data_IF_418810462131
#
_entry.id   IF_418810462131
#
_cell.length_a   1.000
_cell.length_b   1.000
_cell.length_c   1.000
_cell.angle_alpha   90.00
_cell.angle_beta   90.00
_cell.angle_gamma   90.00
#
_symmetry.space_group_name_H-M   'P 1'
#
loop_
_entity.id
_entity.type
_entity.pdbx_description
1 polymer ?
#
# COMPACT_ATOMS: atom_id res chain seq x y z
N UNK A 1 2.05 2.59 -12.71
CA UNK A 1 1.58 4.44 -12.13
C UNK A 1 2.94 4.82 -11.19
N UNK A 2 3.04 5.98 -11.10
CA UNK A 2 3.94 6.51 -10.45
C UNK A 2 3.25 7.68 -9.82
N UNK A 3 3.44 7.76 -8.55
CA UNK A 3 2.47 8.79 -7.40
C UNK A 3 3.94 9.78 -7.44
N UNK A 4 3.54 11.10 -8.39
CA UNK A 4 4.80 12.40 -8.30
C UNK A 4 3.84 13.65 -8.12
N UNK A 5 4.20 14.08 -7.27
CA UNK A 5 3.29 15.53 -6.64
C UNK A 5 4.77 16.49 -6.93
N UNK A 6 4.69 17.28 -7.85
CA UNK A 6 5.43 18.26 -8.25
C UNK A 6 4.74 19.46 -7.20
N UNK A 7 3.70 19.75 -7.09
CA UNK A 7 2.69 20.84 -5.85
C UNK A 7 2.03 20.58 -5.31
N UNK A 8 1.27 21.21 -4.08
CA UNK A 8 0.65 20.73 -2.78
C UNK A 8 -0.20 22.46 -2.70
N UNK A 9 -1.62 22.10 -2.95
CA UNK A 9 -2.76 23.12 -2.90
C UNK A 9 -2.98 23.29 -1.38
N UNK A 10 -3.65 24.23 -1.22
CA UNK A 10 -4.68 24.90 0.16
C UNK A 10 -6.12 23.76 0.04
N UNK A 11 -6.18 23.54 0.74
CA UNK A 11 -5.91 23.12 2.14
C UNK A 11 -4.47 22.16 3.04
N UNK A 12 -4.36 21.48 1.77
CA UNK A 12 -3.70 20.16 1.69
C UNK A 12 -2.30 20.64 2.24
N UNK A 13 -1.34 22.30 2.01
CA UNK A 13 -0.38 22.45 1.86
C UNK A 13 0.47 22.38 3.81
N UNK A 14 -0.47 22.22 4.50
CA UNK A 14 0.33 22.12 5.70
C UNK A 14 0.54 20.70 6.10
N UNK A 15 1.96 20.63 6.65
CA UNK A 15 2.34 19.23 7.10
C UNK A 15 1.72 18.48 7.36
N UNK A 16 0.69 18.45 8.39
CA UNK A 16 -0.11 17.44 8.91
C UNK A 16 -1.22 16.83 7.80
N UNK A 17 -1.77 17.35 6.91
CA UNK A 17 -2.61 17.53 5.83
C UNK A 17 -1.98 16.87 4.62
N UNK A 18 -1.08 17.60 4.27
CA UNK A 18 -0.01 16.70 3.18
C UNK A 18 0.50 15.28 3.90
N UNK A 19 1.58 15.21 4.94
CA UNK A 19 1.71 13.87 5.40
C UNK A 19 0.69 12.62 5.35
N UNK A 20 -0.75 13.11 5.40
CA UNK A 20 -2.22 12.36 6.14
C UNK A 20 -2.76 11.78 4.36
N UNK A 21 -2.29 12.83 3.68
CA UNK A 21 -2.83 12.60 2.28
C UNK A 21 -2.07 11.94 1.32
N UNK A 22 -0.49 11.89 1.74
CA UNK A 22 1.15 11.09 1.39
C UNK A 22 0.23 9.78 1.63
N UNK A 23 0.37 9.26 2.34
CA UNK A 23 0.20 8.07 3.16
C UNK A 23 -1.29 7.35 2.95
N UNK A 24 -2.16 8.14 2.62
CA UNK A 24 -3.16 7.51 2.12
C UNK A 24 -3.26 7.05 0.80
N UNK A 25 -2.41 8.07 0.17
CA UNK A 25 -2.73 7.82 -1.40
C UNK A 25 -1.27 6.71 -1.52
N UNK A 26 -0.14 6.72 -1.62
CA UNK A 26 0.50 5.50 -0.98
C UNK A 26 0.25 4.73 -0.98
N UNK A 27 -0.36 4.49 0.33
CA UNK A 27 -1.48 2.94 0.64
C UNK A 27 -2.41 2.33 -0.56
N UNK A 28 -3.11 3.33 -1.20
CA UNK A 28 -4.13 3.08 -2.43
C UNK A 28 -3.16 2.74 -3.89
N UNK A 29 -2.00 3.60 -4.14
CA UNK A 29 -1.31 3.30 -5.04
C UNK A 29 -0.80 1.75 -4.98
N UNK A 30 0.05 1.06 -3.88
CA UNK A 30 0.35 0.14 -3.84
C UNK A 30 -0.74 -1.03 -3.72
N UNK A 31 -2.06 -0.81 -3.42
CA UNK A 31 -2.97 -1.86 -3.69
C UNK A 31 -3.64 -1.62 -4.99
N UNK A 32 -3.23 -0.67 -5.90
CA UNK A 32 -3.75 -0.62 -7.41
C UNK A 32 -5.30 0.18 -7.46
N UNK A 33 -5.45 1.06 -6.54
CA UNK A 33 -6.96 2.00 -6.25
C UNK A 33 -6.74 3.00 -7.06
N UNK A 34 -5.39 3.48 -7.14
CA UNK A 34 -5.45 4.78 -7.66
C UNK A 34 -5.97 5.27 -9.13
N UNK A 35 -5.81 3.95 -9.85
CA UNK A 35 -6.05 3.79 -11.62
C UNK A 35 -4.70 3.79 -12.19
N UNK A 36 -4.45 4.22 -13.39
CA UNK A 36 -3.53 4.43 -14.00
C UNK A 36 -3.38 5.78 -14.63
N UNK A 37 -3.38 7.26 -13.80
CA UNK A 37 -3.70 8.63 -13.82
C UNK A 37 -2.75 9.06 -13.41
N UNK A 38 -2.11 9.46 -14.08
CA UNK A 38 -0.49 9.96 -13.29
C UNK A 38 -0.70 11.74 -12.61
N UNK A 39 -0.73 11.58 -11.24
CA UNK A 39 -1.23 12.40 -10.11
C UNK A 39 -0.49 13.62 -9.97
N UNK A 40 -0.17 14.88 -10.56
CA UNK A 40 0.94 15.75 -10.39
C UNK A 40 0.66 16.58 -9.67
N UNK A 41 -0.45 16.93 -9.40
CA UNK A 41 -0.67 18.13 -8.15
C UNK A 41 -1.59 17.70 -7.34
N UNK A 42 -1.23 17.91 -5.83
CA UNK A 42 -1.99 16.63 -4.41
C UNK A 42 -3.04 18.08 -4.28
N UNK A 43 -3.79 18.17 -4.61
CA UNK A 43 -5.10 18.92 -4.32
C UNK A 43 -6.08 18.10 -3.65
N UNK A 44 -7.01 18.83 -3.65
CA UNK A 44 -8.20 18.25 -2.09
C UNK A 44 -9.28 17.40 -3.13
N UNK A 45 -9.33 18.01 -4.66
CA UNK A 45 -10.38 17.17 -5.62
C UNK A 45 -9.49 15.95 -5.57
N UNK A 46 -8.31 16.00 -5.77
CA UNK A 46 -8.20 14.44 -6.30
C UNK A 46 -7.88 13.88 -4.94
N UNK A 47 -7.52 13.99 -4.05
CA UNK A 47 -7.79 13.04 -2.55
C UNK A 47 -9.11 12.82 -2.07
N UNK A 48 -10.44 13.49 -2.36
CA UNK A 48 -11.32 13.28 -2.44
C UNK A 48 -12.06 12.14 -3.22
N UNK A 49 -11.18 12.43 -4.74
CA UNK A 49 -11.62 11.63 -5.69
C UNK A 49 -10.91 9.89 -5.56
N UNK A 50 -9.62 9.89 -5.22
CA UNK A 50 -9.13 8.92 -4.19
C UNK A 50 -9.67 8.15 -3.50
N UNK A 51 -10.33 8.90 -2.31
CA UNK A 51 -10.86 8.64 -1.17
C UNK A 51 -12.58 8.24 -1.47
N UNK A 52 -13.09 8.61 -2.76
CA UNK A 52 -14.44 7.84 -3.64
C UNK A 52 -14.40 6.60 -4.07
N UNK A 53 -12.80 6.41 -4.44
CA UNK A 53 -12.18 4.97 -5.24
C UNK A 53 -12.46 3.97 -4.31
N UNK A 54 -11.63 4.21 -3.04
CA UNK A 54 -11.66 3.47 -2.24
C UNK A 54 -13.34 2.77 -1.49
N UNK A 55 -13.78 4.00 -1.47
CA UNK A 55 -15.36 3.47 -0.77
C UNK A 55 -15.85 3.11 -1.66
N UNK A 56 -15.78 2.97 -3.09
CA UNK A 56 -16.30 2.48 -4.12
C UNK A 56 -15.93 0.78 -4.21
N UNK A 57 -15.00 0.56 -3.81
CA UNK A 57 -13.85 -0.67 -3.64
C UNK A 57 -14.39 -1.21 -2.18
N UNK A 58 -15.50 -0.85 -1.65
CA UNK A 58 -15.59 -0.81 0.19
C UNK A 58 -15.14 -0.65 1.34
N UNK A 59 -13.96 -0.07 0.78
CA UNK A 59 -12.65 0.42 2.03
C UNK A 59 -12.81 1.89 2.23
N UNK A 60 -13.06 2.31 3.88
CA UNK A 60 -13.40 3.69 4.30
C UNK A 60 -14.53 4.44 4.06
N UNK A 61 -15.60 3.91 3.63
CA UNK A 61 -16.73 4.74 3.54
C UNK A 61 -16.84 5.69 4.03
N UNK A 62 -16.87 5.43 5.30
CA UNK A 62 -17.14 6.84 6.60
C UNK A 62 -15.82 8.29 6.32
N UNK A 63 -14.84 7.38 6.55
CA UNK A 63 -13.80 8.27 5.93
C UNK A 63 -13.65 8.94 4.67
N UNK A 64 -14.40 8.62 3.78
CA UNK A 64 -14.45 9.22 2.23
C UNK A 64 -16.05 10.32 2.70
N UNK A 65 -16.73 9.77 3.37
CA UNK A 65 -17.84 10.87 3.52
C UNK A 65 -17.28 11.92 4.46
N UNK A 66 -16.71 12.46 5.59
CA UNK A 66 -16.01 12.46 6.38
C UNK A 66 -15.29 13.82 5.21
N UNK A 67 -14.30 12.96 4.51
CA UNK A 67 -13.25 14.03 3.49
C UNK A 67 -14.31 15.04 2.86
N UNK A 68 -15.67 14.55 2.10
CA UNK A 68 -16.42 15.19 1.14
C UNK A 68 -17.00 16.56 1.86
N UNK A 69 -17.33 16.07 3.31
CA UNK A 69 -17.95 17.46 4.20
C UNK A 69 -17.31 18.05 5.01
N UNK A 70 -15.70 17.67 5.30
CA UNK A 70 -15.09 18.35 5.55
C UNK A 70 -14.16 20.07 4.93
N UNK A 71 -14.47 21.18 5.72
CA UNK A 71 -13.44 21.99 4.50
C UNK A 71 -12.77 23.07 5.06
N UNK A 72 -12.12 22.29 6.50
CA UNK A 72 -11.12 22.67 7.25
C UNK A 72 -10.11 21.91 7.27
N UNK A 73 -8.94 22.30 7.63
CA UNK A 73 -7.80 21.71 6.88
C UNK A 73 -7.48 20.54 8.23
N UNK A 74 -7.96 20.48 9.34
CA UNK A 74 -7.68 19.87 10.51
C UNK A 74 -9.16 18.34 10.68
N UNK A 75 -10.17 18.54 10.10
CA UNK A 75 -10.98 17.90 9.79
C UNK A 75 -10.93 16.98 8.18
N UNK A 76 -10.33 17.50 7.25
CA UNK A 76 -9.74 17.46 6.06
C UNK A 76 -8.09 15.35 6.79
N UNK A 77 -7.34 16.25 7.75
CA UNK A 77 -6.52 15.40 7.94
C UNK A 77 -7.11 13.86 8.84
N UNK A 78 -7.58 14.56 9.59
CA UNK A 78 -8.60 13.81 10.45
C UNK A 78 -9.21 12.52 9.48
N UNK A 79 -9.99 12.55 8.77
CA UNK A 79 -10.46 12.14 7.79
C UNK A 79 -9.12 11.07 6.71
N UNK A 80 -8.27 11.79 6.40
CA UNK A 80 -7.33 10.86 5.67
C UNK A 80 -6.37 10.31 6.51
N UNK A 81 -6.51 10.16 7.53
CA UNK A 81 -6.03 9.38 8.95
C UNK A 81 -6.76 8.43 8.80
N UNK A 82 -8.05 8.42 8.98
CA UNK A 82 -8.99 7.20 9.15
C UNK A 82 -9.09 6.32 7.89
N UNK A 83 -8.93 7.31 6.55
CA UNK A 83 -8.55 6.49 5.37
C UNK A 83 -7.25 5.75 5.41
N UNK A 84 -6.63 6.02 5.78
CA UNK A 84 -5.10 5.51 5.97
C UNK A 84 -5.17 4.15 6.94
N UNK A 85 -5.89 4.53 7.69
CA UNK A 85 -5.92 3.04 8.97
C UNK A 85 -7.14 2.10 8.19
N UNK A 86 -8.39 2.56 7.69
CA UNK A 86 -8.97 1.63 7.51
C UNK A 86 -8.35 0.96 5.62
N UNK A 87 -7.84 1.68 5.22
CA UNK A 87 -6.78 0.88 4.08
C UNK A 87 -5.27 -0.32 4.21
N UNK A 88 -4.95 0.23 5.68
CA UNK A 88 -4.14 -0.96 5.84
C UNK A 88 -4.94 -2.49 6.83
N UNK A 89 -6.50 -2.06 7.14
CA UNK A 89 -6.90 -3.49 7.59
C UNK A 89 -7.87 -3.93 6.64
N UNK A 90 -7.95 -3.46 5.33
CA UNK A 90 -8.67 -4.22 4.37
C UNK A 90 -8.11 -4.34 3.24
N UNK A 91 -7.75 -6.26 3.17
CA UNK A 91 -7.23 -6.51 1.79
C UNK A 91 -8.77 -6.43 0.59
N UNK A 92 -7.83 -6.09 -0.44
CA UNK A 92 -8.45 -6.19 -2.02
C UNK A 92 -8.40 -6.94 -2.89
N UNK A 93 -8.00 -7.69 -3.00
CA UNK A 93 -6.77 -8.82 -3.93
C UNK A 93 -7.29 -8.54 -5.21
N UNK A 94 -8.47 -8.13 -5.72
CA UNK A 94 -9.02 -8.37 -7.43
C UNK A 94 -8.01 -6.57 -7.79
N UNK A 95 -7.61 -5.72 -6.36
CA UNK A 95 -6.87 -4.67 -7.06
C UNK A 95 -5.71 -4.89 -7.06
N UNK A 96 -5.04 -5.64 -5.55
CA UNK A 96 -4.07 -5.73 -5.59
C UNK A 96 -3.17 -7.04 -6.31
N UNK A 97 -3.85 -7.89 -6.36
CA UNK A 97 -3.27 -9.20 -7.50
C UNK A 97 -2.44 -8.38 -8.70
N UNK A 98 -2.93 -7.15 -9.72
CA UNK A 98 -2.74 -6.94 -10.85
C UNK A 98 -1.44 -5.79 -10.59
N UNK A 99 -1.24 -5.17 -9.44
CA UNK A 99 -0.24 -3.94 -8.84
C UNK A 99 0.87 -5.28 -8.43
N UNK A 100 0.79 -6.30 -7.44
CA UNK A 100 1.66 -6.98 -7.02
C UNK A 100 2.20 -7.72 -8.24
N UNK A 101 1.44 -8.21 -9.18
CA UNK A 101 2.27 -8.74 -10.59
C UNK A 101 2.80 -7.83 -11.28
N UNK A 102 2.41 -6.79 -11.92
CA UNK A 102 3.54 -5.60 -12.11
C UNK A 102 4.57 -5.49 -11.30
N UNK A 103 4.56 -5.58 -10.33
CA UNK A 103 6.07 -5.18 -9.72
C UNK A 103 7.20 -6.23 -9.27
N UNK A 104 6.54 -7.97 -8.88
CA UNK A 104 7.33 -8.80 -8.57
C UNK A 104 7.03 -9.66 -9.79
N UNK A 105 6.76 -9.82 -10.51
CA UNK A 105 6.16 -10.69 -11.76
C UNK A 105 5.81 -12.00 -10.72
N UNK A 106 5.42 -12.91 -11.48
CA UNK A 106 4.09 -13.89 -11.03
C UNK A 106 5.28 -15.15 -10.29
N UNK A 107 5.96 -15.47 -10.89
CA UNK A 107 7.04 -16.67 -10.16
C UNK A 107 7.33 -16.10 -8.66
N UNK A 108 7.89 -14.96 -8.58
CA UNK A 108 8.34 -14.21 -7.13
C UNK A 108 7.35 -13.90 -6.05
N UNK A 109 5.88 -13.46 -6.81
CA UNK A 109 4.71 -13.19 -5.54
C UNK A 109 4.28 -14.56 -5.54
N UNK A 110 4.29 -15.31 -6.11
CA UNK A 110 3.49 -16.83 -6.43
C UNK A 110 4.89 -17.49 -5.22
N UNK A 111 5.50 -17.15 -4.85
CA UNK A 111 6.66 -17.54 -3.78
C UNK A 111 6.61 -16.51 -2.37
N UNK A 112 5.96 -15.60 -2.58
CA UNK A 112 6.03 -14.95 -1.42
C UNK A 112 4.76 -14.58 -0.74
N UNK A 113 3.72 -15.11 -1.82
CA UNK A 113 2.43 -15.21 -0.98
C UNK A 113 1.83 -16.99 -0.55
N UNK A 114 3.23 -17.97 -0.56
CA UNK A 114 3.42 -19.02 -0.13
C UNK A 114 2.16 -20.25 -1.37
N UNK A 115 2.05 -19.81 -2.78
CA UNK A 115 0.87 -20.57 -3.55
C UNK A 115 1.52 -21.00 -5.18
N UNK A 116 1.07 -21.59 -5.81
CA UNK A 116 1.86 -22.27 -6.88
C UNK A 116 1.18 -20.90 -8.14
N UNK A 117 2.14 -21.07 -9.00
CA UNK A 117 1.78 -19.63 -10.35
C UNK A 117 0.49 -20.42 -10.82
N UNK A 118 0.21 -21.70 -10.62
CA UNK A 118 -1.16 -21.60 -11.42
C UNK A 118 -2.23 -21.23 -10.95
N UNK A 119 -1.88 -21.21 -9.44
CA UNK A 119 -3.35 -20.55 -8.20
C UNK A 119 -3.45 -19.19 -8.10
N UNK A 120 -1.80 -18.89 -8.26
CA UNK A 120 -1.49 -17.11 -8.51
C UNK A 120 -2.56 -16.62 -9.69
N UNK A 121 -2.51 -17.29 -10.67
CA UNK A 121 -3.14 -16.90 -12.59
C UNK A 121 -4.61 -16.90 -12.27
N UNK A 122 -5.18 -17.56 -11.22
CA UNK A 122 -6.57 -18.31 -11.20
C UNK A 122 -7.24 -16.97 -10.17
N UNK A 123 -6.23 -16.69 -9.25
CA UNK A 123 -7.01 -15.66 -8.46
C UNK A 123 -6.64 -14.15 -8.75
N UNK A 124 -5.85 -13.86 -9.69
CA UNK A 124 -5.73 -12.72 -10.21
C UNK A 124 -6.74 -12.31 -11.62
N UNK A 125 -7.13 -13.63 -12.39
CA UNK A 125 -7.81 -13.50 -13.23
C UNK A 125 -9.55 -13.30 -12.90
N UNK A 126 -9.63 -13.50 -11.55
CA UNK A 126 -11.18 -13.46 -10.88
C UNK A 126 -11.35 -14.92 -11.42
N UNK A 127 -10.88 -16.08 -12.23
CA UNK A 127 -11.19 -17.42 -12.13
C UNK A 127 -11.86 -18.17 -10.75
N UNK A 128 -11.06 -17.49 -9.87
CA UNK A 128 -11.24 -18.58 -8.70
C UNK A 128 -11.70 -17.33 -7.04
N UNK A 129 -11.87 -16.76 -6.66
CA UNK A 129 -12.01 -16.40 -5.37
C UNK A 129 -10.43 -16.66 -4.28
N UNK A 130 -10.12 -15.56 -3.82
CA UNK A 130 -8.59 -15.76 -3.47
C UNK A 130 -8.99 -15.82 -1.54
N UNK A 131 -8.15 -16.92 -1.48
CA UNK A 131 -8.37 -17.54 0.16
C UNK A 131 -7.94 -16.40 0.84
N UNK A 132 -8.78 -16.39 2.22
CA UNK A 132 -8.66 -15.29 3.21
C UNK A 132 -7.10 -15.27 3.32
N UNK A 133 -6.72 -16.19 3.46
CA UNK A 133 -4.75 -16.24 3.87
C UNK A 133 -4.32 -15.84 2.90
N UNK A 134 -4.54 -15.75 1.74
CA UNK A 134 -3.60 -15.59 0.91
C UNK A 134 -4.04 -13.90 0.60
N UNK A 135 -5.08 -13.45 0.40
CA UNK A 135 -5.61 -11.97 0.68
C UNK A 135 -4.63 -11.09 1.68
N UNK A 136 -4.91 -11.33 2.82
CA UNK A 136 -3.85 -10.91 3.80
C UNK A 136 -2.45 -10.97 3.44
N UNK A 137 -2.01 -12.23 2.83
CA UNK A 137 -0.21 -12.05 2.61
C UNK A 137 -0.18 -11.13 1.64
N UNK A 138 -0.87 -10.81 0.77
CA UNK A 138 -1.05 -10.05 -0.78
C UNK A 138 -0.76 -8.65 -0.17
N UNK A 139 -1.68 -8.15 0.98
CA UNK A 139 -2.17 -7.04 1.66
C UNK A 139 -1.24 -6.82 2.28
N UNK A 140 -0.32 -7.66 3.31
CA UNK A 140 0.80 -7.09 3.93
C UNK A 140 1.97 -6.89 2.75
N UNK A 141 2.31 -7.59 1.69
CA UNK A 141 3.16 -7.07 0.61
C UNK A 141 2.71 -5.64 -0.09
N UNK A 142 1.43 -5.88 -0.30
CA UNK A 142 1.22 -3.87 -0.61
C UNK A 142 1.58 -3.02 0.08
N UNK A 143 0.90 -3.46 1.63
CA UNK A 143 1.61 -2.36 2.99
C UNK A 143 3.10 -2.10 2.72
N UNK A 144 3.98 -3.43 2.60
CA UNK A 144 5.13 -3.30 2.59
C UNK A 144 5.64 -2.15 1.23
N UNK A 145 5.38 -2.10 0.13
CA UNK A 145 5.32 -1.41 -0.35
C UNK A 145 5.13 -0.06 -1.19
N UNK A 146 3.68 0.32 -0.15
CA UNK A 146 3.40 1.16 0.17
C UNK A 146 4.38 2.40 0.93
N UNK A 147 4.81 1.56 1.77
CA UNK A 147 6.06 2.23 2.57
C UNK A 147 7.19 2.63 2.08
N UNK A 148 7.73 1.63 0.75
CA UNK A 148 8.72 1.76 0.34
C UNK A 148 8.52 2.48 -0.67
N UNK A 149 7.10 3.28 -1.46
CA UNK A 149 7.68 3.94 -2.25
C UNK A 149 7.81 5.78 -2.31
N UNK A 150 7.65 6.01 -0.62
CA UNK A 150 8.40 7.11 -0.49
C UNK A 150 9.73 7.36 -0.38
N UNK A 151 10.63 6.29 -0.46
CA UNK A 151 12.29 6.29 -0.30
C UNK A 151 12.57 5.04 -1.82
N UNK A 152 11.89 4.76 -2.52
CA UNK A 152 12.46 3.70 -3.43
C UNK A 152 11.91 3.09 -5.19
N UNK A 153 12.26 3.49 -5.81
CA UNK A 153 11.77 3.36 -7.22
C UNK A 153 10.83 2.11 -7.07
N UNK A 154 10.03 1.40 -8.25
CA UNK A 154 10.02 0.00 -8.13
C UNK A 154 10.82 -1.27 -8.41
N UNK A 155 12.01 -1.01 -9.04
CA UNK A 155 13.33 -2.20 -8.77
C UNK A 155 13.80 -1.67 -7.41
N UNK A 156 14.32 -0.34 -7.00
CA UNK A 156 14.58 -0.08 -5.39
C UNK A 156 14.02 -1.32 -4.46
N UNK A 157 12.55 -0.86 -4.74
CA UNK A 157 11.86 -1.75 -3.53
C UNK A 157 11.79 -3.35 -3.99
N UNK A 158 11.89 -3.78 -5.14
CA UNK A 158 11.86 -5.09 -5.78
C UNK A 158 13.13 -5.58 -4.69
N UNK A 159 14.69 -5.08 -5.08
CA UNK A 159 15.98 -5.26 -4.70
C UNK A 159 15.89 -4.99 -2.95
N UNK A 160 14.73 -4.45 -2.38
CA UNK A 160 14.66 -4.36 -0.97
C UNK A 160 14.24 -5.02 -0.27
N UNK A 161 13.33 -6.59 -0.80
CA UNK A 161 12.93 -7.77 -0.58
C UNK A 161 14.23 -8.82 -0.20
N UNK A 162 15.59 -8.77 -1.53
CA UNK A 162 16.28 -9.44 -1.34
C UNK A 162 17.95 -9.11 -0.98
N UNK A 163 17.67 -7.90 0.10
CA UNK A 163 18.83 -7.43 0.71
C UNK A 163 18.94 -8.16 2.14
N UNK A 164 19.97 -8.85 2.87
CA UNK A 164 19.75 -8.90 4.23
C UNK A 164 19.75 -7.77 4.88
N UNK A 165 19.01 -8.17 6.25
CA UNK A 165 18.84 -7.16 7.07
C UNK A 165 19.09 -7.74 8.57
N UNK A 166 20.00 -6.63 9.60
CA UNK A 166 20.37 -7.27 10.54
C UNK A 166 19.15 -7.21 11.46
N UNK A 167 18.31 -6.56 11.10
CA UNK A 167 16.98 -6.91 12.25
C UNK A 167 16.07 -8.33 12.05
N UNK A 168 16.13 -8.63 10.74
CA UNK A 168 15.80 -10.12 10.67
C UNK A 168 16.70 -11.13 10.82
N UNK A 169 17.86 -10.87 11.43
CA UNK A 169 19.31 -11.73 11.75
C UNK A 169 19.99 -12.01 10.99
N UNK A 170 19.88 -11.52 9.66
CA UNK A 170 20.51 -11.62 8.47
C UNK A 170 20.16 -12.26 6.92
N UNK A 171 18.44 -12.59 7.52
CA UNK A 171 17.39 -12.58 6.83
C UNK A 171 17.18 -11.40 5.44
N UNK A 172 16.93 -12.13 4.25
CA UNK A 172 15.85 -11.08 3.45
C UNK A 172 14.49 -10.82 3.75
N UNK A 173 14.00 -10.03 3.75
CA UNK A 173 12.43 -9.78 3.99
C UNK A 173 11.69 -10.80 2.86
N UNK A 174 12.26 -11.24 1.38
CA UNK A 174 11.67 -12.42 1.15
C UNK A 174 11.76 -13.75 1.38
N UNK A 175 12.97 -13.92 2.37
CA UNK A 175 13.13 -15.51 2.73
C UNK A 175 12.31 -15.58 3.98
N UNK A 176 12.16 -14.48 4.73
CA UNK A 176 11.31 -14.22 5.92
C UNK A 176 9.67 -14.49 5.55
N UNK A 177 9.27 -13.48 4.27
CA UNK A 177 8.18 -13.76 3.82
C UNK A 177 8.13 -15.24 2.71
N UNK A 178 8.70 -16.32 2.67
CA UNK A 178 8.93 -17.12 2.43
C UNK A 178 7.51 -18.43 2.61
N UNK A 179 6.91 -18.67 1.33
CA UNK A 179 5.74 -20.20 1.98
C UNK A 179 4.55 -19.73 3.07
N UNK A 180 4.20 -20.57 4.09
CA UNK A 180 3.19 -20.79 4.24
C UNK A 180 2.76 -19.60 5.65
N UNK A 181 3.82 -18.55 5.80
CA UNK A 181 3.77 -17.69 6.99
C UNK A 181 2.66 -17.19 7.10
N UNK A 182 2.47 -16.41 8.28
CA UNK A 182 1.22 -15.85 8.98
C UNK A 182 1.00 -14.66 8.91
N UNK A 183 0.21 -14.33 8.18
CA UNK A 183 0.28 -12.51 7.82
C UNK A 183 0.02 -11.68 9.23
N UNK A 184 -0.80 -12.52 10.35
CA UNK A 184 -0.62 -11.50 11.89
C UNK A 184 0.13 -12.10 12.66
N UNK A 185 1.29 -12.71 12.14
CA UNK A 185 2.34 -13.13 12.90
C UNK A 185 3.82 -12.26 12.76
N UNK A 186 4.54 -12.45 13.56
CA UNK A 186 5.58 -11.65 14.29
C UNK A 186 6.37 -11.36 13.68
N UNK A 187 6.54 -12.23 12.25
CA UNK A 187 7.59 -12.22 11.26
C UNK A 187 7.53 -11.21 10.03
N UNK A 188 6.09 -11.18 9.91
CA UNK A 188 5.42 -10.01 9.25
C UNK A 188 5.17 -8.68 9.97
N UNK A 189 4.61 -8.60 10.78
CA UNK A 189 5.30 -7.29 11.97
C UNK A 189 6.34 -6.65 11.57
N UNK A 190 7.42 -7.34 12.05
CA UNK A 190 8.91 -7.63 12.17
C UNK A 190 8.94 -6.54 10.62
N UNK A 191 9.02 -7.19 9.56
CA UNK A 191 8.94 -6.89 8.59
C UNK A 191 8.19 -5.68 8.08
N UNK A 192 7.44 -5.45 8.06
CA UNK A 192 6.28 -4.17 7.97
C UNK A 192 7.07 -2.86 8.78
N UNK A 193 7.26 -3.32 10.21
CA UNK A 193 7.58 -2.26 11.08
C UNK A 193 9.01 -1.85 10.78
N UNK A 194 9.78 -3.06 9.96
CA UNK A 194 11.45 -2.55 9.48
C UNK A 194 11.06 -1.14 7.66
N UNK A 195 9.96 -1.55 6.85
CA UNK A 195 9.57 -1.00 5.96
C UNK A 195 9.37 0.37 6.56
N UNK A 196 8.66 0.40 7.31
CA UNK A 196 8.05 1.52 7.89
C UNK A 196 9.22 2.25 8.91
N UNK A 197 9.91 2.13 8.98
CA UNK A 197 11.56 2.56 9.89
C UNK A 197 12.02 3.43 8.87
N UNK A 198 12.01 3.11 7.42
CA UNK A 198 12.39 3.84 5.95
C UNK A 198 11.71 5.15 6.31
N UNK A 199 10.73 5.45 6.13
CA UNK A 199 9.92 6.72 6.02
C UNK A 199 10.15 7.60 7.10
N UNK A 200 10.42 7.24 8.14
CA UNK A 200 10.81 8.27 9.57
C UNK A 200 12.06 8.93 9.57
N UNK A 201 12.95 8.64 8.83
CA UNK A 201 14.40 8.52 8.78
C UNK A 201 14.77 9.72 7.88
N UNK A 202 15.06 10.93 8.48
CA UNK A 202 15.23 12.15 7.49
C UNK A 202 16.87 11.49 6.73
N UNK A 203 17.17 11.87 5.68
CA UNK A 203 18.31 11.71 5.48
C UNK A 203 19.47 12.57 5.88
N UNK A 204 20.17 11.68 7.26
CA UNK A 204 21.46 12.57 7.44
C UNK A 204 22.47 12.79 6.59
#
# INVERSE_FOLDING_TARGET
MTLRIASVEQPLASPETTTAAVEALKAMEAMGLLGDEEIVALTLDVVREAARRAARAGVGEAAAASLQASADAAGIADALRELHLALEGSPVPVFEWPAMVELFGPERLAALVGISVASLRRYASGERATPDVVAARLHVLARIVADLRGAYSQVGARRWFERSRSALGGRTPAEVLAGGWDPDGEEARVVLELARSLTGSPAT
#
